data_IF_143656656014
#
_entry.id   IF_143656656014
#
_cell.length_a   1.000
_cell.length_b   1.000
_cell.length_c   1.000
_cell.angle_alpha   90.00
_cell.angle_beta   90.00
_cell.angle_gamma   90.00
#
_symmetry.space_group_name_H-M   'P 1'
#
loop_
_entity.id
_entity.type
_entity.pdbx_description
1 polymer ?
#
# COMPACT_ATOMS: atom_id res chain seq x y z
N UNK A 1 32.27 5.10 -15.94
CA UNK A 1 31.50 6.11 -15.48
C UNK A 1 30.07 5.39 -16.69
N UNK A 2 30.46 4.07 -17.13
CA UNK A 2 29.23 3.78 -18.01
C UNK A 2 28.24 2.80 -16.95
N UNK A 3 28.84 2.47 -15.92
CA UNK A 3 28.77 1.30 -15.61
C UNK A 3 27.26 1.76 -14.12
N UNK A 4 27.54 2.46 -13.65
CA UNK A 4 26.35 3.37 -12.74
C UNK A 4 24.73 3.23 -13.51
N UNK A 5 24.78 3.34 -14.77
CA UNK A 5 23.24 3.16 -15.47
C UNK A 5 23.08 1.72 -15.60
N UNK A 6 23.65 1.13 -15.61
CA UNK A 6 23.49 -0.01 -16.35
C UNK A 6 22.70 -1.35 -15.00
N UNK A 7 23.00 -0.60 -13.67
CA UNK A 7 22.34 -1.16 -12.20
C UNK A 7 21.10 -0.88 -12.29
N UNK A 8 20.64 0.69 -12.68
CA UNK A 8 19.12 1.30 -12.45
C UNK A 8 18.33 0.64 -12.84
N UNK A 9 18.17 -0.61 -14.18
CA UNK A 9 17.01 -1.21 -14.18
C UNK A 9 16.59 -2.10 -13.57
N UNK A 10 17.87 -2.76 -13.04
CA UNK A 10 17.86 -4.36 -12.44
C UNK A 10 16.80 -3.86 -11.30
N UNK A 11 17.43 -2.59 -10.43
CA UNK A 11 16.98 -2.16 -9.45
C UNK A 11 15.75 -2.24 -9.03
N UNK A 12 15.17 -1.23 -10.57
CA UNK A 12 13.67 -1.04 -10.96
C UNK A 12 13.15 -2.02 -11.07
N UNK A 13 13.47 -3.19 -11.65
CA UNK A 13 13.12 -4.57 -12.04
C UNK A 13 12.86 -5.24 -10.89
N UNK A 14 13.30 -5.25 -10.05
CA UNK A 14 13.32 -6.22 -8.65
C UNK A 14 12.12 -5.74 -7.89
N UNK A 15 12.14 -4.37 -7.90
CA UNK A 15 11.44 -3.30 -7.16
C UNK A 15 10.14 -3.88 -6.90
N UNK A 16 9.53 -3.32 -8.61
CA UNK A 16 8.54 -3.50 -9.29
C UNK A 16 7.84 -4.83 -9.02
N UNK A 17 8.44 -5.98 -9.32
CA UNK A 17 8.25 -6.97 -9.07
C UNK A 17 8.67 -7.61 -7.66
N UNK A 18 9.20 -7.49 -6.87
CA UNK A 18 8.54 -7.83 -4.96
C UNK A 18 7.87 -7.06 -4.27
N UNK A 19 7.26 -6.36 -5.25
CA UNK A 19 5.97 -5.34 -4.32
C UNK A 19 4.27 -6.22 -5.39
N UNK A 20 4.78 -6.80 -6.28
CA UNK A 20 3.51 -7.67 -7.26
C UNK A 20 2.74 -8.47 -6.51
N UNK A 21 3.42 -9.46 -5.74
CA UNK A 21 3.02 -10.35 -5.19
C UNK A 21 2.31 -10.16 -3.47
N UNK A 22 2.34 -8.70 -3.29
CA UNK A 22 1.17 -8.10 -2.19
C UNK A 22 0.25 -8.10 -2.37
N UNK A 23 -0.60 -7.28 -3.32
CA UNK A 23 -2.33 -7.64 -3.55
C UNK A 23 -2.40 -8.24 -4.25
N UNK A 24 -2.26 -9.52 -5.19
CA UNK A 24 -2.27 -10.56 -6.16
C UNK A 24 -3.01 -11.20 -5.71
N UNK A 25 -3.13 -11.81 -4.30
CA UNK A 25 -4.67 -12.67 -4.14
C UNK A 25 -5.68 -12.06 -3.43
N UNK A 26 -5.63 -10.76 -3.62
CA UNK A 26 -7.09 -9.77 -3.30
C UNK A 26 -8.62 -10.36 -4.41
N UNK A 27 -7.78 -10.42 -5.46
CA UNK A 27 -9.13 -10.86 -6.50
C UNK A 27 -9.50 -12.17 -6.30
N UNK A 28 -8.95 -13.13 -5.69
CA UNK A 28 -9.01 -14.60 -5.31
C UNK A 28 -9.63 -14.89 -4.29
N UNK A 29 -10.07 -13.82 -2.92
CA UNK A 29 -10.56 -13.86 -1.87
C UNK A 29 -11.98 -14.47 -2.17
N UNK A 30 -13.33 -13.98 -2.70
CA UNK A 30 -14.30 -15.46 -3.03
C UNK A 30 -14.24 -16.71 -3.31
N UNK A 31 -12.69 -17.19 -4.33
CA UNK A 31 -12.85 -18.35 -4.47
C UNK A 31 -11.74 -19.14 -3.32
N UNK A 32 -10.76 -18.10 -2.17
CA UNK A 32 -10.49 -18.90 -0.95
C UNK A 32 -11.62 -19.46 -0.22
N UNK A 33 -12.87 -18.22 -0.18
CA UNK A 33 -13.73 -18.36 0.18
C UNK A 33 -14.67 -19.19 0.34
N UNK A 34 -14.79 -19.48 -0.81
CA UNK A 34 -15.72 -21.17 -1.15
C UNK A 34 -15.34 -22.16 -1.07
N UNK A 35 -13.79 -22.23 -1.27
CA UNK A 35 -12.77 -23.43 -1.37
C UNK A 35 -12.63 -23.63 0.08
N UNK A 36 -12.73 -23.19 1.43
CA UNK A 36 -12.62 -23.06 2.48
C UNK A 36 -13.66 -22.60 3.48
N UNK A 37 -14.81 -22.97 2.79
CA UNK A 37 -15.81 -22.30 3.68
C UNK A 37 -15.58 -20.80 4.96
N UNK A 38 -14.41 -19.89 4.22
CA UNK A 38 -14.23 -19.20 4.95
C UNK A 38 -15.16 -17.68 5.63
N UNK A 39 -15.19 -17.62 6.96
CA UNK A 39 -16.08 -16.40 7.31
C UNK A 39 -15.65 -15.09 6.28
N UNK A 40 -16.46 -14.07 6.65
CA UNK A 40 -15.92 -12.74 6.14
C UNK A 40 -14.82 -11.87 6.63
N UNK A 41 -14.69 -12.31 8.38
CA UNK A 41 -13.73 -12.02 9.25
C UNK A 41 -12.49 -12.41 8.69
N UNK A 42 -12.55 -13.99 8.68
CA UNK A 42 -11.13 -14.56 7.98
C UNK A 42 -10.50 -14.00 6.72
N UNK A 43 -11.15 -13.43 5.83
CA UNK A 43 -11.50 -12.87 4.41
C UNK A 43 -10.28 -11.79 4.88
N UNK A 44 -10.69 -11.11 6.00
CA UNK A 44 -10.54 -9.35 6.49
C UNK A 44 -9.27 -10.30 7.24
N UNK A 45 -8.87 -10.92 7.94
CA UNK A 45 -7.82 -11.24 8.35
C UNK A 45 -6.84 -11.22 7.79
N UNK A 46 -7.10 -12.32 6.51
CA UNK A 46 -5.59 -12.34 5.48
C UNK A 46 -5.38 -11.32 5.21
N UNK A 47 -5.75 -10.01 5.04
CA UNK A 47 -5.28 -8.78 4.54
C UNK A 47 -4.37 -7.97 5.67
N UNK A 48 -5.64 -7.77 6.62
CA UNK A 48 -4.86 -7.42 7.67
C UNK A 48 -3.58 -8.04 8.35
N UNK A 49 -3.23 -9.45 8.22
CA UNK A 49 -1.73 -10.40 8.38
C UNK A 49 -0.65 -9.63 7.64
N UNK A 50 -0.99 -9.44 5.94
CA UNK A 50 0.13 -9.00 5.17
C UNK A 50 0.30 -7.59 5.79
N UNK A 51 -0.81 -6.28 6.55
CA UNK A 51 -0.62 -5.55 6.62
C UNK A 51 0.40 -5.37 7.95
N UNK A 52 -0.30 -5.98 8.80
CA UNK A 52 0.53 -6.18 10.17
C UNK A 52 2.42 -6.55 9.63
N UNK A 53 2.51 -7.31 8.66
CA UNK A 53 3.96 -7.54 8.62
C UNK A 53 4.56 -6.34 7.78
N UNK A 54 3.72 -6.30 7.25
CA UNK A 54 4.18 -4.74 6.59
C UNK A 54 4.69 -3.64 7.44
N UNK A 55 3.75 -3.52 8.59
CA UNK A 55 4.29 -2.39 9.57
C UNK A 55 5.49 -3.16 10.15
N UNK A 56 5.16 -4.26 10.86
CA UNK A 56 6.20 -4.24 11.29
C UNK A 56 7.90 -4.34 10.40
N UNK A 57 7.53 -4.73 9.74
CA UNK A 57 9.05 -4.67 8.72
C UNK A 57 9.37 -3.26 8.59
N UNK A 58 8.55 -2.46 8.81
CA UNK A 58 8.63 -0.76 8.36
C UNK A 58 9.35 -0.44 9.77
N UNK A 59 8.37 -0.28 11.12
CA UNK A 59 9.16 -0.02 12.47
C UNK A 59 10.05 -0.83 12.66
N UNK A 60 10.60 -2.16 12.51
CA UNK A 60 11.53 -2.80 13.30
C UNK A 60 12.71 -3.05 12.27
N UNK A 61 12.55 -2.78 10.61
CA UNK A 61 13.28 -3.07 10.11
C UNK A 61 13.89 -2.49 9.19
N UNK A 62 12.96 -1.22 9.06
CA UNK A 62 13.21 0.02 7.94
C UNK A 62 14.52 0.87 7.66
N UNK A 63 15.33 0.37 8.86
CA UNK A 63 16.56 1.37 8.89
C UNK A 63 17.99 0.15 8.74
N UNK A 64 17.36 -1.05 8.49
CA UNK A 64 18.44 -2.21 7.96
C UNK A 64 19.48 -2.14 6.72
N UNK A 65 18.77 -1.32 5.68
CA UNK A 65 19.71 -0.54 4.64
C UNK A 65 20.37 0.27 4.80
N UNK A 66 20.55 0.63 6.36
CA UNK A 66 21.30 2.07 6.20
C UNK A 66 22.75 1.21 7.06
N UNK A 67 22.46 0.10 7.52
CA UNK A 67 23.36 -0.84 8.47
C UNK A 67 24.36 -2.08 7.43
N UNK A 68 23.29 -2.88 7.10
CA UNK A 68 23.52 -3.49 6.12
C UNK A 68 23.94 -3.59 4.54
N UNK A 69 23.38 -2.56 3.93
CA UNK A 69 23.39 -1.77 2.83
C UNK A 69 22.06 -2.73 2.28
N UNK A 70 21.30 -1.15 1.25
CA UNK A 70 20.45 -1.51 0.34
C UNK A 70 20.32 -3.00 -0.33
N UNK A 71 20.99 -3.41 -1.03
CA UNK A 71 21.32 -4.49 -2.44
C UNK A 71 21.34 -5.42 -1.16
N UNK A 72 21.93 -5.89 0.30
CA UNK A 72 21.47 -7.00 1.04
C UNK A 72 20.23 -7.33 1.44
N UNK A 73 19.48 -6.08 2.12
CA UNK A 73 18.01 -5.80 2.38
C UNK A 73 17.15 -6.18 1.47
N UNK A 74 17.47 -5.62 0.11
CA UNK A 74 16.59 -5.71 -0.63
C UNK A 74 16.34 -7.14 -1.09
N UNK A 75 17.41 -8.17 -1.20
CA UNK A 75 17.75 -9.74 -1.84
C UNK A 75 17.17 -10.38 -0.44
N UNK A 76 17.05 -9.72 0.56
CA UNK A 76 16.60 -10.39 1.80
C UNK A 76 15.24 -10.29 1.61
N UNK A 77 15.09 -9.38 1.14
CA UNK A 77 13.27 -8.93 1.17
C UNK A 77 12.82 -9.76 0.00
N UNK A 78 13.22 -9.60 -1.37
CA UNK A 78 12.91 -10.47 -2.61
C UNK A 78 13.02 -12.11 -2.05
N UNK A 79 13.71 -12.98 -1.57
CA UNK A 79 13.81 -13.94 -1.33
C UNK A 79 12.46 -14.48 -0.33
N UNK A 80 12.23 -13.67 0.62
CA UNK A 80 11.25 -13.69 1.70
C UNK A 80 9.90 -13.39 0.97
N UNK A 81 10.12 -12.52 0.10
CA UNK A 81 8.94 -12.39 -0.05
C UNK A 81 8.29 -13.65 -1.59
N UNK A 82 9.41 -14.23 -2.48
CA UNK A 82 9.29 -15.17 -2.95
C UNK A 82 8.85 -16.41 -2.31
N UNK A 83 9.51 -17.34 -0.73
CA UNK A 83 8.98 -17.78 0.01
C UNK A 83 7.88 -17.50 0.78
N UNK A 84 7.30 -16.45 1.13
CA UNK A 84 5.97 -16.18 1.45
C UNK A 84 5.23 -16.30 0.32
N UNK A 85 5.21 -16.07 -1.26
CA UNK A 85 4.45 -15.94 -1.96
C UNK A 85 4.16 -17.42 -2.42
N UNK A 86 4.89 -18.70 -2.49
CA UNK A 86 5.23 -19.70 -2.04
C UNK A 86 4.64 -20.61 -1.31
N UNK A 87 4.73 -19.86 -0.27
CA UNK A 87 4.12 -20.52 1.12
C UNK A 87 2.45 -20.51 0.81
N UNK A 88 1.97 -19.24 0.49
CA UNK A 88 0.53 -18.92 0.04
C UNK A 88 0.09 -19.45 -0.63
N UNK A 89 0.80 -20.29 -2.06
CA UNK A 89 0.50 -20.99 -3.06
C UNK A 89 0.29 -22.56 -2.73
N UNK A 90 1.25 -22.80 -1.76
CA UNK A 90 1.22 -23.99 -1.43
C UNK A 90 0.05 -24.43 0.03
N UNK A 91 -0.51 -23.02 0.09
CA UNK A 91 -1.35 -22.75 1.61
C UNK A 91 -2.90 -23.83 1.62
N UNK A 92 -2.63 -24.68 2.55
CA UNK A 92 -3.94 -25.81 2.59
C UNK A 92 -4.71 -25.71 3.56
N UNK A 93 -4.54 -24.39 4.68
CA UNK A 93 -5.32 -24.15 5.76
C UNK A 93 -5.22 -22.73 5.99
N UNK A 94 -6.16 -21.63 6.57
CA UNK A 94 -5.86 -20.13 6.97
C UNK A 94 -5.09 -19.70 7.56
N UNK A 95 -4.35 -20.71 8.44
CA UNK A 95 -3.08 -20.39 9.72
C UNK A 95 -1.74 -20.69 8.33
N UNK A 96 -1.83 -21.37 7.54
CA UNK A 96 -0.78 -21.49 6.65
C UNK A 96 -0.64 -20.16 5.46
N UNK A 97 -1.87 -19.97 5.31
CA UNK A 97 -2.42 -18.90 3.84
C UNK A 97 -1.58 -17.67 5.03
N UNK A 98 -2.18 -17.53 6.18
CA UNK A 98 -1.50 -16.33 7.07
C UNK A 98 -0.16 -16.32 7.47
N UNK A 99 0.64 -17.27 7.87
CA UNK A 99 1.96 -17.08 7.90
C UNK A 99 2.77 -16.68 6.10
N UNK A 100 2.47 -17.39 5.02
CA UNK A 100 2.87 -16.58 3.92
C UNK A 100 2.36 -14.99 3.81
N UNK A 101 1.12 -15.07 4.34
CA UNK A 101 0.51 -13.33 4.24
C UNK A 101 1.72 -12.69 4.87
N UNK A 102 1.87 -12.55 6.42
CA UNK A 102 2.73 -12.08 6.75
C UNK A 102 4.03 -11.84 6.39
N UNK A 103 4.75 -13.16 5.96
CA UNK A 103 5.91 -13.16 5.26
C UNK A 103 6.18 -11.81 4.17
N UNK A 104 5.07 -12.49 3.29
CA UNK A 104 4.97 -11.19 1.97
C UNK A 104 4.89 -9.67 2.68
N UNK A 105 3.94 -9.07 3.42
CA UNK A 105 3.83 -8.20 3.90
C UNK A 105 5.23 -7.59 4.65
N UNK A 106 5.93 -8.37 5.29
CA UNK A 106 7.65 -8.30 6.01
C UNK A 106 8.51 -7.89 4.58
N UNK A 107 8.39 -9.00 3.48
CA UNK A 107 9.06 -8.55 2.40
C UNK A 107 8.85 -7.09 1.56
N UNK A 108 7.42 -7.00 1.72
CA UNK A 108 7.08 -5.42 0.86
C UNK A 108 7.88 -4.29 1.74
N UNK A 109 7.96 -4.70 3.11
CA UNK A 109 8.47 -3.20 3.39
C UNK A 109 10.13 -3.20 3.43
N UNK A 110 11.02 -4.15 3.44
CA UNK A 110 11.71 -4.30 3.01
C UNK A 110 12.53 -3.93 1.52
N UNK A 111 11.78 -4.40 0.75
CA UNK A 111 12.21 -4.09 -0.65
C UNK A 111 11.71 -2.43 -0.59
N UNK A 112 10.78 -1.64 -0.61
CA UNK A 112 10.06 -0.50 -0.67
C UNK A 112 11.27 0.46 0.41
N UNK A 113 11.78 -0.13 1.29
CA UNK A 113 12.47 1.10 2.17
C UNK A 113 14.19 1.20 1.22
N UNK A 114 14.45 -0.65 1.38
CA UNK A 114 15.62 -0.64 0.79
C UNK A 114 15.96 -0.27 -0.66
N UNK A 115 15.06 -0.04 -1.52
CA UNK A 115 14.68 0.03 -2.98
C UNK A 115 14.86 1.64 -3.15
N UNK A 116 13.97 2.45 -2.34
CA UNK A 116 14.07 3.79 -2.13
C UNK A 116 15.67 4.35 -1.68
N UNK A 117 15.92 3.86 -1.17
CA UNK A 117 17.29 4.20 -0.41
C UNK A 117 18.27 3.76 -1.76
N UNK A 118 18.76 2.57 -2.33
CA UNK A 118 19.10 2.09 -3.40
C UNK A 118 19.29 2.49 -4.69
N UNK A 119 18.05 3.47 -5.26
CA UNK A 119 18.11 4.20 -6.07
C UNK A 119 18.50 5.39 -6.27
N UNK A 120 18.54 6.08 -4.92
CA UNK A 120 19.39 7.17 -4.83
C UNK A 120 20.46 7.40 -4.44
N UNK A 121 20.98 6.32 -4.46
CA UNK A 121 22.55 6.28 -3.70
C UNK A 121 23.50 6.07 -5.41
N UNK A 122 22.59 5.28 -6.41
CA UNK A 122 23.27 4.55 -7.74
C UNK A 122 22.44 5.87 -8.49
N UNK A 123 22.15 6.97 -8.35
CA UNK A 123 21.53 7.76 -9.17
C UNK A 123 22.59 9.06 -8.88
N UNK A 124 23.17 9.62 -9.85
CA UNK A 124 24.00 11.12 -10.33
C UNK A 124 23.49 12.14 -9.89
N UNK A 125 24.47 12.76 -8.81
CA UNK A 125 23.88 14.08 -7.70
C UNK A 125 22.93 14.72 -8.75
N UNK A 126 21.96 15.38 -8.44
CA UNK A 126 21.24 16.29 -8.66
C UNK A 126 19.64 16.10 -9.39
N UNK A 127 19.57 14.63 -9.25
CA UNK A 127 18.51 13.83 -9.84
C UNK A 127 17.39 13.48 -8.91
N UNK A 128 17.74 13.46 -7.22
CA UNK A 128 16.83 13.12 -6.65
C UNK A 128 15.53 13.37 -6.71
N UNK A 129 14.48 14.32 -7.14
CA UNK A 129 13.36 14.66 -7.62
C UNK A 129 12.60 13.30 -8.32
N UNK A 130 13.40 13.59 -9.47
CA UNK A 130 13.20 12.79 -10.61
C UNK A 130 13.13 11.09 -10.07
N UNK A 131 13.81 11.11 -9.31
CA UNK A 131 14.28 9.19 -8.99
C UNK A 131 13.06 9.07 -7.87
N UNK A 132 12.50 9.68 -7.10
CA UNK A 132 11.67 9.53 -6.10
C UNK A 132 10.49 9.13 -6.84
N UNK A 133 9.96 10.19 -7.79
CA UNK A 133 9.09 10.18 -8.96
C UNK A 133 9.02 9.07 -9.55
N UNK A 134 10.00 8.39 -10.12
CA UNK A 134 10.60 7.32 -10.72
C UNK A 134 10.21 5.24 -9.89
N UNK A 135 10.83 6.09 -8.34
CA UNK A 135 10.14 4.91 -7.54
C UNK A 135 8.80 5.09 -7.02
N UNK A 136 8.44 6.08 -7.02
CA UNK A 136 6.71 6.13 -6.65
C UNK A 136 6.27 5.57 -7.68
N UNK A 137 5.95 5.43 -9.25
CA UNK A 137 5.62 5.29 -10.14
C UNK A 137 5.38 3.73 -10.24
N UNK A 138 7.19 3.04 -10.24
CA UNK A 138 7.59 1.70 -9.99
C UNK A 138 6.90 0.92 -8.90
N UNK A 139 6.57 1.60 -7.83
CA UNK A 139 5.80 1.15 -6.38
C UNK A 139 4.64 0.74 -6.83
N UNK A 140 3.89 1.74 -7.14
CA UNK A 140 2.18 2.01 -8.11
C UNK A 140 2.19 1.04 -9.01
N UNK A 141 3.00 1.06 -9.81
CA UNK A 141 2.95 0.08 -11.07
C UNK A 141 3.19 -1.07 -10.44
N UNK A 142 3.87 -1.92 -9.73
CA UNK A 142 4.24 -3.01 -9.24
C UNK A 142 3.38 -3.34 -8.01
N UNK A 143 2.69 -2.45 -7.48
CA UNK A 143 1.39 -3.16 -6.40
C UNK A 143 0.36 -3.29 -7.31
N UNK A 144 0.30 -2.19 -8.16
CA UNK A 144 -1.55 -2.48 -9.26
C UNK A 144 -0.75 -3.80 -10.30
N UNK A 145 -0.25 -4.00 -10.47
CA UNK A 145 0.06 -5.85 -11.11
C UNK A 145 -0.40 -6.71 -10.83
N UNK A 146 0.00 -6.89 -9.70
CA UNK A 146 -0.69 -8.09 -8.64
C UNK A 146 -1.74 -8.35 -8.96
N UNK A 147 -3.28 -6.81 -8.66
CA UNK A 147 -3.89 -7.70 -8.48
C UNK A 147 -4.78 -7.99 -10.22
N UNK A 148 -4.08 -6.98 -11.02
CA UNK A 148 -4.41 -7.29 -12.16
C UNK A 148 -4.09 -8.35 -13.07
N UNK A 149 -2.77 -8.87 -12.87
CA UNK A 149 -2.60 -10.47 -12.70
C UNK A 149 -3.19 -12.14 -12.37
N UNK A 150 -3.39 -11.26 -11.21
CA UNK A 150 -4.02 -11.96 -9.77
C UNK A 150 -5.51 -12.48 -10.36
N UNK A 151 -6.23 -11.39 -11.14
CA UNK A 151 -7.32 -10.92 -11.32
C UNK A 151 -7.82 -12.11 -13.16
N UNK A 152 -6.61 -11.50 -14.00
CA UNK A 152 -6.81 -12.64 -15.07
C UNK A 152 -6.46 -13.69 -15.26
N UNK A 153 -5.55 -14.44 -14.41
CA UNK A 153 -5.49 -15.53 -14.27
C UNK A 153 -6.50 -16.09 -13.39
N UNK A 154 -7.06 -15.67 -12.77
CA UNK A 154 -8.22 -15.85 -11.46
C UNK A 154 -9.18 -16.34 -11.74
N UNK A 155 -9.30 -15.47 -13.52
CA UNK A 155 -10.98 -15.44 -13.91
C UNK A 155 -10.98 -16.85 -15.37
N UNK A 156 -9.66 -16.77 -16.02
CA UNK A 156 -10.16 -17.62 -17.16
C UNK A 156 -8.36 -19.22 -16.86
N UNK A 157 -8.03 -19.40 -15.64
CA UNK A 157 -6.80 -20.18 -15.79
C UNK A 157 -7.58 -20.94 -14.69
N UNK A 158 -7.13 -22.74 -15.22
CA UNK A 158 -7.35 -23.89 -14.52
C UNK A 158 -6.45 -23.85 -12.71
N UNK A 159 -7.20 -24.08 -12.19
CA UNK A 159 -6.47 -24.16 -10.58
C UNK A 159 -6.03 -22.90 -10.41
N UNK A 160 -7.21 -21.93 -10.38
CA UNK A 160 -6.71 -20.46 -10.08
C UNK A 160 -6.12 -20.19 -8.81
N UNK A 161 -6.35 -20.83 -7.60
CA UNK A 161 -5.25 -20.54 -6.45
C UNK A 161 -4.13 -21.13 -6.45
N UNK A 162 -3.52 -21.41 -7.68
CA UNK A 162 -2.07 -22.04 -7.66
C UNK A 162 -1.82 -21.47 -9.01
N UNK A 163 -2.24 -21.87 -9.51
CA UNK A 163 -1.97 -20.99 -10.77
C UNK A 163 -1.66 -19.11 -11.20
N UNK A 164 -2.47 -18.54 -10.57
CA UNK A 164 -2.03 -17.40 -10.18
C UNK A 164 -1.03 -16.97 -9.62
N UNK A 165 -0.37 -17.44 -8.67
CA UNK A 165 1.14 -17.18 -8.20
C UNK A 165 2.38 -17.71 -9.17
N UNK A 166 2.48 -18.20 -9.99
CA UNK A 166 3.51 -18.85 -10.78
C UNK A 166 4.11 -17.97 -11.53
N UNK A 167 3.58 -16.53 -12.33
CA UNK A 167 4.73 -15.72 -12.76
C UNK A 167 5.20 -14.30 -11.80
N UNK A 168 4.37 -14.52 -10.62
CA UNK A 168 5.31 -13.51 -9.29
C UNK A 168 6.17 -14.48 -9.14
N UNK A 169 6.27 -15.88 -8.73
CA UNK A 169 7.29 -16.75 -8.30
C UNK A 169 8.47 -16.88 -9.39
N UNK A 170 7.97 -17.09 -10.88
CA UNK A 170 9.21 -16.86 -11.90
C UNK A 170 10.01 -15.62 -12.21
N UNK A 171 8.95 -14.37 -12.09
CA UNK A 171 9.16 -13.36 -12.43
C UNK A 171 10.35 -12.77 -10.77
N UNK A 172 9.96 -13.36 -9.73
CA UNK A 172 10.64 -13.29 -8.36
C UNK A 172 11.99 -13.84 -8.37
N UNK A 173 12.65 -15.04 -9.23
CA UNK A 173 13.46 -15.97 -9.30
C UNK A 173 14.61 -15.10 -9.71
N UNK A 174 13.71 -14.61 -11.64
CA UNK A 174 14.67 -13.48 -11.92
C UNK A 174 14.81 -12.25 -11.38
N UNK A 175 14.36 -11.43 -10.50
CA UNK A 175 14.67 -9.93 -9.88
C UNK A 175 15.22 -10.71 -9.00
N UNK A 176 15.77 -11.60 -7.95
CA UNK A 176 16.76 -12.11 -7.39
C UNK A 176 18.01 -12.24 -8.05
N UNK A 177 18.04 -13.14 -9.64
CA UNK A 177 19.14 -13.14 -9.95
C UNK A 177 20.03 -11.81 -10.89
N UNK A 178 18.80 -11.24 -11.43
CA UNK A 178 18.99 -9.71 -12.25
C UNK A 178 19.84 -8.96 -11.07
N UNK A 179 19.17 -8.59 -9.59
CA UNK A 179 20.08 -7.68 -8.59
C UNK A 179 21.12 -8.49 -8.21
N UNK A 180 21.75 -9.99 -8.00
CA UNK A 180 22.88 -10.78 -7.72
C UNK A 180 24.00 -10.47 -8.92
N UNK A 181 23.40 -10.13 -10.63
CA UNK A 181 24.08 -9.99 -11.30
C UNK A 181 24.34 -8.42 -11.42
N UNK A 182 23.69 -7.07 -11.11
CA UNK A 182 23.47 -6.20 -11.13
C UNK A 182 25.12 -5.72 -10.09
N UNK A 183 26.36 -5.24 -11.17
CA UNK A 183 27.08 -4.62 -10.76
C UNK A 183 27.29 -3.36 -9.97
N UNK A 184 26.82 -3.44 -8.58
CA UNK A 184 26.85 -1.84 -7.71
C UNK A 184 27.65 -1.79 -7.40
N UNK A 185 28.69 -0.78 -7.56
CA UNK A 185 29.77 -0.51 -6.92
C UNK A 185 29.18 0.48 -5.68
N UNK A 186 29.64 0.18 -4.71
CA UNK A 186 29.22 1.14 -3.17
C UNK A 186 29.82 2.21 -3.49
N UNK A 187 29.00 2.80 -2.63
CA UNK A 187 29.94 4.93 -2.77
C UNK A 187 30.37 4.72 -1.68
N UNK A 188 32.02 4.75 -1.42
CA UNK A 188 33.03 4.97 -0.30
C UNK A 188 32.13 5.30 0.63
N UNK A 189 31.76 6.98 0.64
CA UNK A 189 30.98 7.99 1.33
C UNK A 189 30.01 7.26 2.37
N UNK A 190 29.23 6.37 1.92
CA UNK A 190 28.23 5.29 2.54
C UNK A 190 28.23 4.32 3.26
N UNK A 191 29.51 3.80 3.05
CA UNK A 191 29.84 2.70 3.79
C UNK A 191 30.62 2.72 5.32
N UNK A 192 30.09 3.97 5.83
CA UNK A 192 30.07 4.36 7.48
C UNK A 192 29.09 3.88 8.14
N UNK A 193 28.92 2.19 7.88
CA UNK A 193 27.67 1.51 8.33
C UNK A 193 27.84 1.65 9.52
N UNK A 194 26.84 2.03 10.61
CA UNK A 194 26.99 2.10 11.59
C UNK A 194 27.17 0.28 12.47
N UNK A 195 27.47 0.26 13.22
CA UNK A 195 27.52 -1.24 13.37
C UNK A 195 25.93 -1.88 13.68
N UNK A 196 26.08 -2.89 12.93
CA UNK A 196 24.91 -3.62 13.72
C UNK A 196 24.34 -3.35 15.19
N UNK A 197 23.38 -2.98 15.52
CA UNK A 197 23.13 -3.11 17.39
C UNK A 197 22.03 -3.28 17.27
N UNK A 198 21.30 -3.50 18.49
CA UNK A 198 19.56 -3.93 19.22
C UNK A 198 19.48 -2.18 18.53
N UNK A 199 19.72 -1.09 18.90
CA UNK A 199 19.22 -0.15 18.72
C UNK A 199 18.51 0.06 16.43
N UNK A 200 19.19 -0.58 15.89
CA UNK A 200 18.82 -0.55 14.53
C UNK A 200 17.18 -0.98 14.35
N UNK A 201 16.95 -1.97 15.37
CA UNK A 201 15.36 -2.35 15.76
C UNK A 201 14.33 -1.45 16.21
N UNK A 202 15.01 -0.17 17.28
CA UNK A 202 14.04 0.52 17.91
C UNK A 202 13.12 1.47 17.06
N UNK A 203 11.96 1.01 17.37
CA UNK A 203 11.37 2.06 16.65
C UNK A 203 11.46 3.48 16.75
N UNK A 204 11.07 4.49 15.61
CA UNK A 204 11.50 5.77 15.94
C UNK A 204 9.87 6.51 15.93
N UNK A 205 8.85 6.60 16.51
CA UNK A 205 8.29 7.52 16.39
C UNK A 205 8.27 8.31 16.87
N UNK A 206 7.84 9.49 16.40
CA UNK A 206 8.17 11.10 17.41
C UNK A 206 6.46 11.91 16.80
N UNK A 207 6.16 12.28 17.91
CA UNK A 207 4.88 13.24 17.29
C UNK A 207 5.45 14.42 17.60
N UNK A 208 4.93 15.62 16.47
CA UNK A 208 4.69 16.72 16.53
C UNK A 208 4.91 17.42 17.71
N UNK A 209 5.52 19.17 17.88
CA UNK A 209 5.39 19.78 19.03
C UNK A 209 4.17 20.52 18.66
N UNK A 210 4.46 20.60 20.43
CA UNK A 210 2.75 21.31 20.71
C UNK A 210 2.10 21.83 19.66
N UNK A 211 2.81 23.30 19.27
CA UNK A 211 2.36 24.32 18.57
C UNK A 211 1.97 23.61 17.16
N UNK A 212 2.18 22.61 16.56
CA UNK A 212 1.88 21.73 15.50
C UNK A 212 1.27 20.67 16.04
N UNK A 213 1.01 20.09 16.67
CA UNK A 213 0.40 18.67 17.24
C UNK A 213 -1.14 18.80 16.22
N UNK A 214 -2.06 19.68 16.21
CA UNK A 214 -3.53 19.62 15.64
C UNK A 214 -3.01 19.43 13.91
N UNK A 215 -1.80 20.60 13.38
CA UNK A 215 -1.47 20.54 11.90
C UNK A 215 -0.90 18.33 11.67
N UNK A 216 -0.51 17.90 12.54
CA UNK A 216 0.08 16.46 12.75
C UNK A 216 -1.13 15.69 12.53
N UNK A 217 -2.17 15.79 14.08
CA UNK A 217 -3.12 14.88 14.01
C UNK A 217 -4.19 14.78 12.56
N UNK A 218 -4.18 16.21 11.70
CA UNK A 218 -4.85 16.38 10.29
C UNK A 218 -3.88 15.63 9.08
N UNK A 219 -3.01 16.23 9.50
CA UNK A 219 -1.67 15.00 8.83
C UNK A 219 -1.94 13.56 8.60
N UNK A 220 -2.07 13.18 9.85
CA UNK A 220 -2.16 11.68 10.24
C UNK A 220 -3.82 11.16 9.88
N UNK A 221 -4.08 11.92 9.83
CA UNK A 221 -5.78 11.22 9.03
C UNK A 221 -5.51 11.27 7.65
N UNK A 222 -5.38 12.12 6.92
CA UNK A 222 -4.88 11.71 5.14
C UNK A 222 -4.96 10.20 4.89
N UNK A 223 -3.46 9.93 5.75
CA UNK A 223 -3.28 7.83 5.11
C UNK A 223 -4.04 7.23 5.70
N UNK A 224 -4.23 7.59 7.03
CA UNK A 224 -5.56 7.11 7.82
C UNK A 224 -6.79 6.24 7.11
N UNK A 225 -7.31 7.23 6.71
CA UNK A 225 -8.30 7.17 5.57
C UNK A 225 -8.50 6.64 3.86
N UNK A 226 -7.24 6.92 3.76
CA UNK A 226 -6.34 6.38 2.46
C UNK A 226 -5.86 4.85 2.21
N UNK A 227 -5.85 4.62 2.93
CA UNK A 227 -5.42 3.04 3.16
C UNK A 227 -6.92 2.31 3.81
N UNK A 228 -7.43 2.93 4.56
CA UNK A 228 -8.84 2.69 5.00
C UNK A 228 -9.53 2.53 3.64
N UNK A 229 -9.92 3.16 2.90
CA UNK A 229 -10.89 3.07 1.66
C UNK A 229 -10.22 1.85 0.82
N UNK A 230 -8.55 2.32 0.48
CA UNK A 230 -8.23 1.51 0.08
C UNK A 230 -8.39 -0.17 0.57
N UNK A 231 -7.93 -0.46 1.70
CA UNK A 231 -8.51 -1.87 2.13
C UNK A 231 -9.84 -2.54 1.95
N UNK A 232 -10.74 -1.85 2.16
CA UNK A 232 -12.22 -2.05 1.61
C UNK A 232 -12.41 -2.49 0.34
N UNK A 233 -11.88 -2.15 -1.09
CA UNK A 233 -11.57 -2.37 -2.06
C UNK A 233 -11.02 -3.57 -2.11
N UNK A 234 -9.76 -3.41 -1.14
CA UNK A 234 -8.39 -5.00 -1.48
C UNK A 234 -9.15 -5.99 -0.85
N UNK A 235 -9.94 -5.87 0.33
CA UNK A 235 -10.57 -7.59 0.74
C UNK A 235 -11.88 -7.35 1.12
N UNK A 236 -12.64 -6.58 1.40
CA UNK A 236 -14.01 -6.74 0.96
C UNK A 236 -14.72 -6.54 -0.77
N UNK A 237 -14.37 -5.59 -1.43
CA UNK A 237 -14.75 -5.39 -2.60
C UNK A 237 -15.31 -6.51 -3.62
N UNK A 238 -14.25 -7.56 -3.27
CA UNK A 238 -14.32 -8.76 -4.03
C UNK A 238 -15.63 -9.48 -3.69
N UNK A 239 -15.89 -9.99 -2.10
CA UNK A 239 -16.89 -10.66 -2.09
C UNK A 239 -19.03 -9.93 -2.17
N UNK A 240 -18.49 -9.00 -2.25
CA UNK A 240 -19.84 -7.89 -3.00
C UNK A 240 -20.34 -7.97 -4.13
N UNK A 241 -18.99 -7.75 -5.13
CA UNK A 241 -19.19 -7.35 -6.12
C UNK A 241 -20.10 -8.21 -7.48
N UNK A 242 -20.02 -9.43 -7.11
CA UNK A 242 -21.73 -10.28 -7.50
C UNK A 242 -22.34 -10.52 -7.12
N UNK A 243 -22.99 -9.37 -5.93
CA UNK A 243 -24.06 -8.88 -5.58
C UNK A 243 -24.67 -7.95 -6.40
N UNK A 244 -23.89 -6.75 -6.48
CA UNK A 244 -23.72 -5.46 -6.91
C UNK A 244 -24.24 -5.56 -8.69
N UNK A 245 -23.32 -6.29 -9.59
CA UNK A 245 -22.66 -5.80 -11.03
C UNK A 245 -23.31 -6.92 -11.41
N UNK A 246 -23.60 -7.19 -13.18
CA UNK A 246 -23.59 -7.77 -14.10
C UNK A 246 -22.54 -8.59 -14.23
N UNK A 247 -21.19 -7.92 -14.26
CA UNK A 247 -20.06 -8.08 -14.68
C UNK A 247 -19.73 -8.42 -13.48
N UNK A 248 -18.77 -10.22 -12.88
CA UNK A 248 -17.99 -10.19 -11.53
C UNK A 248 -16.77 -10.97 -11.59
N UNK A 249 -16.14 -11.11 -10.99
CA UNK A 249 -15.67 -12.12 -10.34
C UNK A 249 -13.98 -11.45 -10.73
N UNK A 250 -12.77 -12.55 -10.29
CA UNK A 250 -11.90 -11.94 -10.32
C UNK A 250 -11.06 -10.71 -11.19
N UNK A 251 -11.47 -10.97 -12.05
CA UNK A 251 -10.59 -9.52 -13.44
C UNK A 251 -11.44 -8.05 -13.11
N UNK A 252 -13.02 -8.15 -12.45
CA UNK A 252 -13.57 -7.26 -11.93
C UNK A 252 -12.65 -6.41 -10.88
N UNK A 253 -12.92 -7.34 -9.85
CA UNK A 253 -11.97 -6.84 -8.38
C UNK A 253 -10.70 -7.02 -8.77
N UNK A 254 -9.66 -7.20 -9.58
CA UNK A 254 -8.53 -7.16 -9.66
C UNK A 254 -8.50 -5.93 -10.48
N UNK A 255 -9.09 -5.52 -11.44
CA UNK A 255 -8.87 -4.04 -12.43
C UNK A 255 -9.04 -3.06 -11.47
N UNK A 256 -10.12 -3.35 -10.63
CA UNK A 256 -10.92 -2.39 -9.74
C UNK A 256 -9.92 -1.53 -8.82
N UNK A 257 -9.17 -2.53 -8.25
CA UNK A 257 -7.97 -2.61 -7.13
C UNK A 257 -6.86 -2.16 -7.35
N UNK A 258 -6.45 -2.49 -8.85
CA UNK A 258 -5.20 -2.21 -10.06
C UNK A 258 -5.28 -0.96 -10.06
N UNK A 259 -6.32 -0.04 -10.89
CA UNK A 259 -6.81 1.03 -11.36
C UNK A 259 -6.67 1.96 -10.16
N UNK A 260 -7.14 1.42 -9.01
CA UNK A 260 -7.15 2.90 -7.75
C UNK A 260 -5.54 2.99 -7.27
N UNK A 261 -4.89 1.71 -7.51
CA UNK A 261 -3.62 2.11 -6.89
C UNK A 261 -2.69 3.21 -7.94
N UNK A 262 -2.66 2.73 -9.80
CA UNK A 262 -2.18 3.42 -10.96
C UNK A 262 -2.77 4.42 -11.38
N UNK A 263 -4.13 4.91 -10.79
CA UNK A 263 -4.84 6.05 -11.18
C UNK A 263 -4.53 7.05 -9.68
N UNK A 264 -4.20 6.54 -8.81
CA UNK A 264 -4.10 7.35 -7.60
C UNK A 264 -2.32 7.45 -7.49
N UNK A 265 -1.38 6.81 -8.69
CA UNK A 265 0.20 7.76 -8.75
C UNK A 265 -0.27 8.80 -9.73
N UNK A 266 -1.21 8.33 -10.68
CA UNK A 266 -1.18 9.33 -11.63
C UNK A 266 -2.02 10.95 -11.15
N UNK A 267 -2.77 10.66 -10.26
CA UNK A 267 -3.56 12.08 -9.63
C UNK A 267 -2.44 12.50 -8.42
N UNK A 268 -1.13 11.86 -7.56
CA UNK A 268 -0.35 12.50 -7.37
C UNK A 268 0.77 13.31 -8.04
N UNK A 269 0.99 12.75 -9.36
CA UNK A 269 1.86 13.92 -10.21
C UNK A 269 0.89 14.47 -10.93
N UNK A 270 -0.54 14.51 -11.13
CA UNK A 270 -0.93 15.96 -11.32
C UNK A 270 -1.16 17.11 -10.32
N UNK A 271 -1.57 16.56 -9.63
CA UNK A 271 -1.90 17.33 -8.38
C UNK A 271 -0.67 17.81 -7.63
N UNK A 272 0.45 17.68 -8.28
CA UNK A 272 1.92 17.67 -7.63
C UNK A 272 2.14 19.26 -7.22
N UNK A 273 1.68 20.07 -8.22
CA UNK A 273 1.48 21.70 -8.15
C UNK A 273 0.74 22.67 -7.45
N UNK A 274 -0.60 21.41 -6.86
CA UNK A 274 -1.52 22.10 -6.27
C UNK A 274 -1.20 22.24 -4.87
N UNK A 275 -2.25 23.50 -4.20
CA UNK A 275 -1.89 24.20 -3.25
C UNK A 275 -2.27 23.16 -2.13
N UNK A 276 -1.34 23.05 -0.56
CA UNK A 276 -1.60 21.50 0.48
C UNK A 276 -3.15 21.26 0.73
N UNK A 277 -3.90 22.90 0.90
CA UNK A 277 -4.93 22.76 1.69
C UNK A 277 -6.30 22.37 0.32
N UNK A 278 -6.03 22.56 -1.11
CA UNK A 278 -6.75 22.05 -1.79
C UNK A 278 -6.56 20.72 -1.97
N UNK A 279 -5.35 20.53 -1.34
CA UNK A 279 -5.33 18.75 -2.08
C UNK A 279 -5.70 18.06 -0.88
N UNK A 280 -5.51 18.11 0.14
CA UNK A 280 -6.34 17.55 1.69
C UNK A 280 -7.91 17.84 1.54
N UNK A 281 -8.46 18.91 1.07
CA UNK A 281 -9.46 18.96 1.06
C UNK A 281 -10.41 18.03 -0.33
N UNK A 282 -9.78 18.24 -1.12
CA UNK A 282 -10.35 17.55 -2.01
C UNK A 282 -10.00 15.91 -2.13
N UNK A 283 -9.10 15.85 -1.68
CA UNK A 283 -8.51 14.03 -1.54
C UNK A 283 -9.73 13.28 -0.10
N UNK A 284 -10.06 14.31 1.13
CA UNK A 284 -10.62 13.90 1.81
C UNK A 284 -12.11 13.83 1.16
N UNK A 285 -12.58 14.54 0.68
CA UNK A 285 -13.60 14.96 0.02
C UNK A 285 -14.34 13.61 -0.83
N UNK A 286 -13.20 13.26 -1.64
CA UNK A 286 -13.27 12.06 -2.55
C UNK A 286 -13.30 10.85 -1.74
N UNK A 287 -12.31 10.33 -0.93
CA UNK A 287 -12.83 9.25 0.35
C UNK A 287 -14.09 9.58 0.66
N UNK A 288 -15.04 10.45 1.04
CA UNK A 288 -16.19 10.71 1.31
C UNK A 288 -17.25 9.99 0.39
N UNK A 289 -16.80 10.93 -1.06
CA UNK A 289 -17.62 10.25 -2.11
C UNK A 289 -17.61 8.79 -2.57
N UNK A 290 -15.78 8.49 -2.56
CA UNK A 290 -16.34 6.70 -2.68
C UNK A 290 -17.05 6.27 -1.51
N UNK A 291 -16.78 6.20 0.05
CA UNK A 291 -17.77 5.69 0.59
C UNK A 291 -19.00 5.83 0.21
N UNK A 292 -19.69 6.96 0.13
CA UNK A 292 -20.88 7.43 -0.35
C UNK A 292 -21.56 6.68 -1.24
N UNK A 293 -21.09 6.63 -2.73
CA UNK A 293 -20.73 5.80 -3.73
C UNK A 293 -21.28 4.35 -3.52
N UNK A 294 -20.09 3.61 -2.40
CA UNK A 294 -20.43 2.37 -2.34
C UNK A 294 -21.88 2.00 -1.12
N UNK A 295 -22.33 2.94 -0.36
CA UNK A 295 -22.95 2.51 0.23
C UNK A 295 -24.46 2.95 -0.53
N UNK A 296 -24.31 3.83 -1.57
CA UNK A 296 -25.50 4.14 -2.21
C UNK A 296 -25.69 3.06 -3.21
N UNK A 297 -24.48 2.11 -3.71
CA UNK A 297 -24.79 1.14 -4.56
C UNK A 297 -25.10 -0.04 -4.41
N UNK A 298 -25.30 -0.65 -2.65
CA UNK A 298 -26.44 -1.49 -2.02
C UNK A 298 -27.64 -1.79 -2.41
N UNK A 299 -28.20 -0.11 -2.64
CA UNK A 299 -29.68 0.04 -3.37
C UNK A 299 -29.65 -0.16 -4.39
N UNK A 300 -28.70 0.62 -5.49
CA UNK A 300 -28.87 1.10 -6.40
C UNK A 300 -28.52 -0.06 -7.60
N UNK A 301 -27.67 -0.83 -7.56
CA UNK A 301 -26.78 -1.83 -8.25
C UNK A 301 -26.51 -1.33 -9.51
N UNK A 302 -25.48 -0.54 -9.40
CA UNK A 302 -25.30 0.59 -11.25
C UNK A 302 -23.87 0.26 -10.87
N UNK A 303 -23.37 0.05 -12.00
CA UNK A 303 -21.77 -0.22 -12.68
C UNK A 303 -21.73 1.03 -12.51
N UNK A 304 -22.38 2.03 -13.37
CA UNK A 304 -21.17 3.56 -13.20
C UNK A 304 -21.45 4.14 -11.83
N UNK A 305 -22.35 3.57 -10.44
CA UNK A 305 -22.15 4.46 -8.83
C UNK A 305 -20.78 3.53 -8.67
N UNK A 306 -20.41 2.16 -8.80
CA UNK A 306 -19.29 1.67 -8.83
C UNK A 306 -18.08 2.19 -9.53
N UNK A 307 -18.02 2.28 -10.51
CA UNK A 307 -16.75 3.19 -11.11
C UNK A 307 -16.81 4.31 -10.63
N UNK A 308 -17.87 5.21 -10.70
CA UNK A 308 -17.55 6.28 -10.18
C UNK A 308 -17.18 6.46 -8.60
N UNK A 309 -17.21 5.43 -7.72
CA UNK A 309 -16.82 5.28 -6.09
C UNK A 309 -14.97 4.54 -6.17
N UNK A 310 -14.86 3.93 -7.68
CA UNK A 310 -13.49 3.45 -7.58
C UNK A 310 -12.66 4.76 -8.24
N UNK A 311 -13.04 5.03 -8.85
CA UNK A 311 -12.35 6.73 -9.36
C UNK A 311 -12.25 7.89 -8.43
N UNK A 312 -13.48 7.80 -7.74
CA UNK A 312 -13.32 8.80 -6.54
C UNK A 312 -11.81 8.46 -5.47
N UNK A 313 -12.53 7.10 -4.95
CA UNK A 313 -11.05 6.00 -4.33
C UNK A 313 -10.13 6.40 -4.78
N UNK A 314 -9.48 6.28 -5.76
CA UNK A 314 -7.92 6.50 -6.62
C UNK A 314 -7.70 8.04 -6.20
N UNK A 315 -8.53 8.81 -6.10
CA UNK A 315 -8.38 10.14 -6.46
C UNK A 315 -8.24 10.71 -4.51
N UNK A 316 -9.02 10.33 -4.13
CA UNK A 316 -9.08 10.13 -2.44
C UNK A 316 -7.89 10.09 -1.87
N UNK A 317 -7.08 8.86 -2.54
CA UNK A 317 -6.12 7.97 -1.93
C UNK A 317 -4.75 8.56 -2.12
N UNK A 318 -4.47 9.12 -3.85
CA UNK A 318 -3.43 10.14 -4.52
C UNK A 318 -3.53 10.86 -3.74
N UNK A 319 -4.95 12.12 -3.64
CA UNK A 319 -4.30 13.61 -2.72
C UNK A 319 -4.04 13.17 -1.19
N UNK A 320 -4.92 12.28 -0.56
CA UNK A 320 -5.05 12.13 0.66
C UNK A 320 -3.04 11.87 1.47
N UNK A 321 -2.09 11.11 0.00
CA UNK A 321 -1.15 10.76 0.59
C UNK A 321 -0.41 11.85 -0.11
N UNK A 322 -0.79 12.17 -0.92
CA UNK A 322 -0.08 13.51 -1.27
C UNK A 322 -0.13 14.68 -0.50
N UNK A 323 -1.07 15.19 -0.09
CA UNK A 323 -1.11 16.33 0.97
C UNK A 323 -0.61 15.78 2.23
N UNK A 324 -0.48 14.13 2.63
CA UNK A 324 -0.12 14.12 4.15
C UNK A 324 1.73 14.17 4.34
N UNK A 325 1.97 13.56 3.48
CA UNK A 325 3.24 13.78 3.08
C UNK A 325 3.85 15.46 3.06
N UNK A 326 3.52 16.17 2.26
CA UNK A 326 3.54 17.53 2.20
C UNK A 326 3.73 18.38 3.38
N UNK A 327 2.27 17.63 4.42
CA UNK A 327 2.36 18.44 5.37
C UNK A 327 3.33 18.15 6.21
N UNK A 328 3.78 16.92 6.77
CA UNK A 328 5.24 16.32 7.30
C UNK A 328 6.65 16.68 6.82
N UNK A 329 6.66 17.35 5.67
CA UNK A 329 7.74 17.26 5.51
C UNK A 329 7.74 19.26 5.51
N UNK A 330 6.47 19.73 5.84
CA UNK A 330 6.65 21.24 5.73
C UNK A 330 6.70 21.14 7.42
N UNK A 331 6.18 20.58 8.55
CA UNK A 331 6.12 21.06 9.92
C UNK A 331 7.69 20.23 10.55
N UNK A 332 7.97 19.40 9.87
CA UNK A 332 9.32 18.50 10.19
C UNK A 332 10.67 19.38 10.55
N UNK A 333 11.37 19.60 11.41
CA UNK A 333 12.42 19.42 11.18
C UNK A 333 13.66 18.36 11.05
N UNK A 334 15.08 19.04 10.35
CA UNK A 334 15.68 17.71 9.90
C UNK A 334 15.53 16.74 10.64
N UNK A 335 16.12 16.75 11.69
CA UNK A 335 16.38 15.84 13.34
C UNK A 335 15.56 14.87 13.20
N UNK A 336 13.64 15.10 13.11
CA UNK A 336 12.58 14.63 13.28
C UNK A 336 11.66 14.08 12.45
N UNK A 337 11.94 14.38 11.19
CA UNK A 337 11.64 13.97 9.82
C UNK A 337 11.03 12.49 10.07
N UNK A 338 12.41 12.01 10.31
CA UNK A 338 12.08 10.31 9.77
C UNK A 338 10.68 9.75 10.98
N UNK A 339 11.03 10.55 12.04
CA UNK A 339 10.56 9.69 13.13
C UNK A 339 8.79 10.13 12.81
N UNK A 340 8.62 11.46 12.62
CA UNK A 340 7.17 12.09 12.03
C UNK A 340 6.90 11.34 10.95
N UNK A 341 7.50 11.03 9.71
CA UNK A 341 7.00 10.04 8.71
C UNK A 341 6.70 8.52 8.72
N UNK A 342 7.39 7.89 9.94
CA UNK A 342 7.00 6.58 10.68
C UNK A 342 5.55 6.80 11.44
N UNK A 343 5.95 7.68 12.09
CA UNK A 343 4.27 7.99 12.85
C UNK A 343 3.20 8.20 11.53
N UNK A 344 3.40 8.93 11.09
CA UNK A 344 2.22 9.08 9.72
C UNK A 344 2.31 7.92 9.00
N UNK A 345 3.00 7.00 8.76
CA UNK A 345 2.62 5.60 8.17
C UNK A 345 1.98 4.82 8.77
N UNK A 346 2.45 4.63 10.38
CA UNK A 346 1.67 3.83 11.18
C UNK A 346 0.32 4.19 11.39
N UNK A 347 -0.07 5.86 11.47
CA UNK A 347 -1.58 5.96 11.50
C UNK A 347 -2.07 5.72 10.08
N UNK A 348 -1.34 5.10 8.84
CA UNK A 348 -1.69 4.66 7.44
C UNK A 348 -2.30 3.12 8.14
N UNK A 349 -1.55 2.54 8.20
CA UNK A 349 -1.68 1.45 8.57
C UNK A 349 -2.53 0.93 9.57
N UNK A 350 -2.67 1.53 11.04
CA UNK A 350 -3.74 1.45 11.87
C UNK A 350 -4.99 1.53 10.64
N UNK A 351 -5.27 2.81 10.07
CA UNK A 351 -6.70 2.87 9.07
C UNK A 351 -7.11 2.07 8.37
N UNK A 352 -6.01 0.93 8.07
CA UNK A 352 -6.57 -0.27 7.07
C UNK A 352 -7.01 -1.00 8.00
N UNK A 353 -6.16 -1.38 9.15
CA UNK A 353 -6.01 -3.02 10.17
C UNK A 353 -7.44 -2.85 10.88
N UNK A 354 -7.68 -1.62 11.37
CA UNK A 354 -8.67 -1.71 12.72
C UNK A 354 -10.30 -1.90 12.21
N UNK A 355 -9.98 -0.58 11.04
CA UNK A 355 -11.52 -0.55 10.52
C UNK A 355 -12.17 -2.11 10.19
N UNK A 356 -11.38 -3.06 8.76
CA UNK A 356 -11.36 -3.97 8.28
C UNK A 356 -11.61 -5.21 9.22
N UNK A 357 -10.78 -5.07 10.63
CA UNK A 357 -11.16 -6.17 11.42
C UNK A 357 -12.76 -5.75 11.92
N UNK A 358 -12.68 -4.95 12.36
CA UNK A 358 -13.90 -4.59 12.59
C UNK A 358 -15.11 -4.56 11.75
N UNK A 359 -14.95 -4.36 10.54
CA UNK A 359 -16.00 -4.67 9.41
C UNK A 359 -16.42 -5.76 9.18
N UNK A 360 -15.08 -6.63 9.57
CA UNK A 360 -15.08 -8.44 8.90
C UNK A 360 -16.07 -8.89 10.27
N UNK A 361 -15.93 -8.22 11.48
CA UNK A 361 -16.86 -8.64 12.49
C UNK A 361 -18.02 -8.67 12.33
N UNK A 362 -18.90 -7.59 12.09
CA UNK A 362 -19.84 -6.71 11.85
C UNK A 362 -20.49 -7.68 10.71
N UNK A 363 -19.76 -7.89 9.38
CA UNK A 363 -19.99 -9.07 8.13
C UNK A 363 -20.76 -10.10 8.54
N UNK A 364 -19.99 -10.96 9.42
CA UNK A 364 -20.24 -12.48 10.18
C UNK A 364 -21.46 -11.94 10.97
N UNK A 365 -21.70 -11.30 11.28
CA UNK A 365 -22.80 -11.14 12.41
C UNK A 365 -24.55 -10.18 12.26
N UNK A 366 -23.98 -9.69 10.96
CA UNK A 366 -24.77 -8.88 10.76
C UNK A 366 -25.11 -8.62 8.95
N UNK A 367 -24.18 -9.27 8.41
CA UNK A 367 -23.84 -9.39 7.21
C UNK A 367 -23.02 -8.10 6.44
N UNK A 368 -22.46 -9.01 4.99
CA UNK A 368 -21.13 -7.69 4.80
C UNK A 368 -22.26 -6.78 4.07
N UNK A 369 -23.60 -6.25 4.06
CA UNK A 369 -23.85 -4.85 3.18
C UNK A 369 -23.92 -4.07 4.61
N UNK A 370 -24.17 -4.31 5.94
CA UNK A 370 -24.28 -3.79 6.94
C UNK A 370 -23.00 -3.42 7.22
N UNK A 371 -22.46 -4.63 7.49
CA UNK A 371 -20.97 -3.79 8.03
C UNK A 371 -19.95 -3.11 6.68
N UNK A 372 -20.10 -2.81 5.69
CA UNK A 372 -20.23 -1.68 4.72
C UNK A 372 -20.82 -0.52 4.77
N UNK A 373 -21.78 -0.51 5.13
CA UNK A 373 -22.69 0.46 5.31
C UNK A 373 -22.29 1.32 6.55
N UNK A 374 -21.77 0.57 7.60
CA UNK A 374 -21.82 1.16 9.18
C UNK A 374 -20.35 2.14 8.43
N UNK A 375 -19.26 1.22 8.05
CA UNK A 375 -18.39 1.86 8.28
C UNK A 375 -18.41 3.30 7.04
N UNK A 376 -18.59 2.66 6.04
CA UNK A 376 -19.02 4.07 4.81
C UNK A 376 -19.32 5.21 5.81
N UNK A 377 -20.41 4.52 6.85
CA UNK A 377 -21.35 6.38 7.03
C UNK A 377 -20.03 6.97 8.50
N UNK A 378 -19.23 5.91 9.04
CA UNK A 378 -18.45 6.29 9.82
C UNK A 378 -17.64 7.07 8.83
N UNK A 379 -17.12 6.89 8.13
CA UNK A 379 -15.96 7.52 7.43
C UNK A 379 -16.41 8.32 6.70
N UNK A 380 -17.56 8.69 6.60
CA UNK A 380 -18.11 10.16 5.65
C UNK A 380 -18.68 10.83 7.01
N UNK A 381 -18.83 10.06 8.33
CA UNK A 381 -19.11 11.47 9.53
C UNK A 381 -17.69 11.84 10.00
N UNK A 382 -16.45 11.32 9.68
CA UNK A 382 -15.32 11.32 9.99
C UNK A 382 -14.29 12.12 9.33
N UNK A 383 -14.58 11.87 8.19
CA UNK A 383 -13.81 12.68 6.89
C UNK A 383 -13.83 14.02 6.83
N UNK A 384 -15.30 14.06 6.79
CA UNK A 384 -16.37 15.31 6.52
C UNK A 384 -15.56 17.05 7.36
N UNK A 385 -16.31 16.56 8.72
CA UNK A 385 -15.27 17.57 9.46
C UNK A 385 -13.96 17.63 9.14
N UNK A 386 -12.86 16.62 9.23
CA UNK A 386 -11.20 16.67 9.22
C UNK A 386 -11.04 17.28 7.50
N UNK A 387 -11.95 17.24 7.08
CA UNK A 387 -11.69 17.97 5.18
C UNK A 387 -11.92 19.43 5.76
N UNK A 388 -12.61 20.13 6.44
CA UNK A 388 -13.08 20.96 5.76
C UNK A 388 -11.99 21.59 7.48
N UNK A 389 -11.52 21.24 8.32
CA UNK A 389 -10.26 21.40 9.37
C UNK A 389 -9.25 21.57 8.80
N UNK A 390 -8.75 20.72 7.72
CA UNK A 390 -7.43 20.51 7.15
C UNK A 390 -7.48 22.02 5.95
N UNK A 391 -8.82 21.87 5.65
CA UNK A 391 -8.55 23.28 4.67
C UNK A 391 -8.46 24.61 5.28
N UNK A 392 -9.15 24.77 7.11
CA UNK A 392 -8.84 26.02 7.05
C UNK A 392 -7.80 26.50 8.20
N UNK A 393 -7.17 25.10 8.63
CA UNK A 393 -6.60 25.13 9.09
C UNK A 393 -5.05 26.67 9.04
N UNK A 394 -4.09 27.26 9.63
CA UNK A 394 -3.46 27.70 9.14
C UNK A 394 -2.00 27.33 8.24
N UNK A 395 -1.58 26.38 8.85
CA UNK A 395 -0.23 25.72 8.72
C UNK A 395 -0.20 25.21 7.50
N UNK A 396 -1.66 25.20 6.64
CA UNK A 396 -2.10 24.82 5.00
C UNK A 396 -2.10 25.44 3.94
N UNK A 397 -2.72 26.97 4.35
CA UNK A 397 -2.63 28.04 3.88
C UNK A 397 -1.07 28.73 3.45
N UNK A 398 0.18 28.71 4.51
CA UNK A 398 1.14 29.12 3.65
C UNK A 398 1.92 28.68 2.49
N UNK A 399 2.12 28.92 1.67
CA UNK A 399 2.60 28.57 0.12
C UNK A 399 3.89 28.27 -0.07
#
# INVERSE_FOLDING_TARGET
MKQSWSAFPWVCFAMCVGVMGTALISPLYPLYQQAWQLRTSDISLIYVVYMVGALFGLLFMGRLSDTLGFRKVMLTGLILGWGGTLVTMLAWDLPSLNIGRFAVGLSSSLIVTSASVGLVQISRDGASQRISMITSFLLAFGFGLGPLTGGVIGQWLPHPLIVTYLPSLALGVLAVFALMRAQLKPHPELLAASPLGWRTFIPRLTWAKRSDALAFMLTCACPFFAFGVFGIYASMAPLFLEKMLPWHGPVVSGTSIGVILLASAMVQLACAQMSLRWCGLLGLLAVVLSNAMLVLNFSVGSSLVFIVGVCAAAAGHGMCLLAGISMVNRIASPAERSGLISTYLVCGYVGAIVPLLGAGWVADHYGLPMAISLLGWVVIALATPLAFCFFVHPRTRTA
#
